data_IF_211906637649
#
_entry.id   IF_211906637649
#
_cell.length_a   1.000
_cell.length_b   1.000
_cell.length_c   1.000
_cell.angle_alpha   90.00
_cell.angle_beta   90.00
_cell.angle_gamma   90.00
#
_symmetry.space_group_name_H-M   'P 1'
#
loop_
_entity.id
_entity.type
_entity.pdbx_description
1 polymer ?
#
# COMPACT_ATOMS: atom_id res chain seq x y z
N UNK A 1 31.42 -3.93 6.01
CA UNK A 1 29.98 -5.01 6.74
C UNK A 1 28.79 -4.22 6.62
N UNK A 2 27.99 -4.58 6.06
CA UNK A 2 26.37 -3.79 5.68
C UNK A 2 25.96 -3.78 6.83
N UNK A 3 25.77 -2.74 7.86
CA UNK A 3 25.02 -2.43 8.70
C UNK A 3 24.02 -1.57 8.06
N UNK A 4 22.83 -1.65 8.33
CA UNK A 4 22.27 -0.93 9.62
C UNK A 4 20.90 -1.10 9.50
N UNK A 5 19.44 -1.54 8.81
CA UNK A 5 18.54 -0.97 8.03
C UNK A 5 17.56 -2.14 7.53
N UNK A 6 18.12 -2.44 6.23
CA UNK A 6 17.71 -3.27 5.57
C UNK A 6 17.68 -4.86 6.27
N UNK A 7 18.90 -5.11 6.55
CA UNK A 7 18.85 -6.72 7.51
C UNK A 7 17.71 -6.72 8.56
N UNK A 8 17.72 -5.98 8.96
CA UNK A 8 16.58 -6.31 10.38
C UNK A 8 14.96 -5.73 9.02
N UNK A 9 14.63 -4.99 8.70
CA UNK A 9 13.46 -5.48 7.70
C UNK A 9 13.32 -6.26 7.16
N UNK A 10 14.18 -6.71 6.47
CA UNK A 10 13.87 -7.96 5.68
C UNK A 10 14.24 -9.68 6.89
N UNK A 11 15.07 -9.44 7.81
CA UNK A 11 15.29 -10.59 8.32
C UNK A 11 14.66 -10.28 10.07
N UNK A 12 13.58 -9.35 10.07
CA UNK A 12 13.66 -9.24 12.03
C UNK A 12 12.63 -10.26 12.14
N UNK A 13 12.42 -10.10 13.75
CA UNK A 13 10.96 -10.57 14.23
C UNK A 13 9.77 -10.92 13.12
N UNK A 14 9.69 -12.20 12.49
CA UNK A 14 8.57 -12.47 11.31
C UNK A 14 7.22 -13.00 12.58
N UNK A 15 6.03 -12.02 12.75
CA UNK A 15 4.97 -12.67 12.64
C UNK A 15 4.61 -13.31 11.89
N UNK A 16 3.82 -14.37 12.26
CA UNK A 16 3.08 -15.40 11.14
C UNK A 16 2.05 -14.55 10.29
N UNK A 17 2.25 -14.75 9.11
CA UNK A 17 1.67 -14.16 7.90
C UNK A 17 -0.01 -14.60 8.09
N UNK A 18 -0.97 -15.25 8.70
CA UNK A 18 -1.81 -15.58 8.88
C UNK A 18 -2.44 -14.14 10.23
N UNK A 19 -1.87 -13.24 11.20
CA UNK A 19 -2.52 -12.61 11.50
C UNK A 19 -2.86 -11.39 10.48
N UNK A 20 -1.46 -11.32 9.89
CA UNK A 20 -1.87 -9.96 8.75
C UNK A 20 -3.10 -10.60 7.78
N UNK A 21 -3.39 -11.77 7.77
CA UNK A 21 -4.23 -11.93 6.14
C UNK A 21 -6.01 -11.87 6.77
N UNK A 22 -5.88 -12.33 8.69
CA UNK A 22 -6.97 -12.23 9.32
C UNK A 22 -7.66 -10.39 9.66
N UNK A 23 -6.33 -9.44 9.35
CA UNK A 23 -6.59 -8.23 9.71
C UNK A 23 -7.21 -7.63 8.04
N UNK A 24 -6.33 -8.14 6.81
CA UNK A 24 -6.91 -7.79 5.82
C UNK A 24 -8.62 -8.07 5.50
N UNK A 25 -8.86 -9.43 5.92
CA UNK A 25 -9.95 -9.67 5.52
C UNK A 25 -11.24 -9.06 6.30
N UNK A 26 -11.09 -8.86 7.73
CA UNK A 26 -11.74 -7.94 8.33
C UNK A 26 -11.89 -6.79 8.16
N UNK A 27 -11.20 -5.76 7.41
CA UNK A 27 -10.56 -4.32 7.52
C UNK A 27 -11.47 -3.70 6.20
N UNK A 28 -10.71 -3.86 5.23
CA UNK A 28 -10.86 -2.89 4.06
C UNK A 28 -12.25 -3.56 3.41
N UNK A 29 -11.97 -5.07 2.75
CA UNK A 29 -13.18 -5.64 1.54
C UNK A 29 -14.25 -5.60 2.52
N UNK A 30 -14.75 -5.79 3.64
CA UNK A 30 -15.63 -5.58 4.58
C UNK A 30 -16.06 -4.13 4.45
N UNK A 31 -15.48 -3.48 4.56
CA UNK A 31 -15.85 -1.85 5.02
C UNK A 31 -16.12 -1.17 3.52
N UNK A 32 -15.73 -1.60 2.64
CA UNK A 32 -15.93 -0.89 1.60
C UNK A 32 -16.36 -1.79 0.50
N UNK A 33 -16.60 -2.78 0.37
CA UNK A 33 -17.44 -3.95 -0.28
C UNK A 33 -16.98 -4.01 -1.60
N UNK A 34 -15.71 -3.96 -1.72
CA UNK A 34 -14.38 -4.48 -3.12
C UNK A 34 -13.66 -5.68 -2.76
N UNK A 35 -13.10 -6.11 -3.80
CA UNK A 35 -12.59 -7.57 -3.78
C UNK A 35 -11.06 -7.30 -3.11
N UNK A 36 -10.85 -8.31 -2.97
CA UNK A 36 -9.27 -8.08 -2.01
C UNK A 36 -8.02 -8.79 -3.30
N UNK A 37 -8.21 -8.65 -4.28
CA UNK A 37 -7.72 -9.64 -5.39
C UNK A 37 -7.62 -8.78 -6.81
N UNK A 38 -8.64 -7.42 -6.66
CA UNK A 38 -9.52 -6.25 -7.62
C UNK A 38 -8.24 -5.20 -7.13
N UNK A 39 -7.55 -4.09 -8.05
CA UNK A 39 -7.74 -2.75 -7.57
C UNK A 39 -9.11 -2.07 -7.35
N UNK A 40 -8.62 -1.00 -6.38
CA UNK A 40 -9.26 -0.09 -6.15
C UNK A 40 -10.27 0.54 -7.05
N UNK A 41 -11.53 0.63 -7.07
CA UNK A 41 -11.88 1.72 -8.37
C UNK A 41 -12.43 3.25 -7.73
N UNK A 42 -12.13 3.35 -9.06
CA UNK A 42 -12.38 5.59 -8.96
C UNK A 42 -13.12 5.99 -7.88
N UNK A 43 -12.91 6.83 -7.42
CA UNK A 43 -14.18 7.34 -6.38
C UNK A 43 -15.10 7.44 -7.17
N UNK A 44 -16.55 7.28 -6.69
CA UNK A 44 -17.95 7.97 -7.10
C UNK A 44 -18.68 8.37 -6.43
N UNK A 45 -19.72 9.49 -6.78
CA UNK A 45 -20.62 10.23 -6.09
C UNK A 45 -21.79 8.97 -5.79
N UNK A 46 -22.57 8.82 -4.97
CA UNK A 46 -23.81 8.48 -4.89
C UNK A 46 -25.05 8.79 -5.90
N UNK A 47 -25.53 8.37 -6.56
CA UNK A 47 -26.80 8.44 -7.15
C UNK A 47 -27.49 8.59 -6.62
N UNK A 48 -27.36 8.78 -5.45
CA UNK A 48 -29.35 8.86 -4.60
C UNK A 48 -30.17 7.67 -4.29
N UNK A 49 -29.92 6.52 -4.60
CA UNK A 49 -30.66 5.49 -4.71
C UNK A 49 -29.13 4.43 -4.83
N UNK A 50 -29.34 4.12 -3.14
CA UNK A 50 -28.55 3.11 -2.11
C UNK A 50 -27.51 2.21 -2.74
N UNK A 51 -26.86 3.23 -3.74
CA UNK A 51 -25.42 2.33 -3.91
C UNK A 51 -24.48 2.39 -3.33
N UNK A 52 -23.66 1.43 -2.93
CA UNK A 52 -22.47 1.82 -1.73
C UNK A 52 -21.33 2.85 -2.44
N UNK A 53 -21.16 3.81 -1.81
CA UNK A 53 -19.93 5.18 -2.57
C UNK A 53 -18.65 4.82 -2.60
N UNK A 54 -18.04 4.39 -3.84
CA UNK A 54 -16.56 4.63 -3.23
C UNK A 54 -15.55 5.59 -2.80
N UNK A 55 -15.78 5.88 -1.54
CA UNK A 55 -14.56 6.75 -1.16
C UNK A 55 -13.41 7.37 -2.10
N UNK A 56 -13.09 8.55 -1.59
CA UNK A 56 -11.10 8.49 -1.96
C UNK A 56 -10.71 7.95 -0.92
N UNK A 57 -9.86 7.10 -1.70
CA UNK A 57 -8.52 6.59 -0.43
C UNK A 57 -7.34 6.30 -1.18
N UNK A 58 -6.56 6.64 0.39
CA UNK A 58 -4.89 6.84 -0.16
C UNK A 58 -4.35 5.95 1.06
N UNK A 59 -3.13 4.96 0.09
CA UNK A 59 -2.60 4.27 0.64
C UNK A 59 -1.10 5.22 0.98
N UNK A 60 -0.32 4.78 2.18
CA UNK A 60 0.98 5.58 2.28
C UNK A 60 1.73 4.71 2.70
N UNK A 61 3.30 4.42 2.17
CA UNK A 61 4.08 3.25 2.65
C UNK A 61 5.38 3.57 2.56
N UNK A 62 6.74 3.42 2.57
CA UNK A 62 7.84 3.51 2.24
C UNK A 62 8.18 2.66 1.24
N UNK A 63 8.71 3.57 0.32
CA UNK A 63 9.37 2.74 -1.08
C UNK A 63 11.07 2.40 -1.24
N UNK A 64 11.93 1.50 -1.33
CA UNK A 64 13.25 1.34 -1.56
C UNK A 64 13.36 2.36 -3.13
N UNK A 65 14.52 2.99 -2.93
CA UNK A 65 14.90 3.85 -3.98
C UNK A 65 15.97 2.54 -5.05
N UNK A 66 15.79 2.25 -6.09
CA UNK A 66 16.91 1.85 -6.59
C UNK A 66 17.97 2.38 -6.73
N UNK A 67 18.33 3.90 -6.60
CA UNK A 67 18.98 4.26 -6.79
C UNK A 67 20.39 5.06 -5.85
N UNK A 68 20.02 4.74 -4.45
CA UNK A 68 21.23 5.26 -3.79
C UNK A 68 20.43 4.30 -2.52
N UNK A 69 19.19 3.45 -2.47
CA UNK A 69 18.99 2.51 -1.81
C UNK A 69 18.52 3.02 -0.12
N UNK A 70 18.08 4.19 -0.47
CA UNK A 70 17.16 4.91 0.63
C UNK A 70 15.88 4.39 0.85
N UNK A 71 15.28 4.98 1.74
CA UNK A 71 13.62 4.97 1.85
C UNK A 71 12.83 5.97 1.51
N UNK A 72 11.85 5.95 0.55
CA UNK A 72 11.13 7.54 0.48
C UNK A 72 10.13 6.70 0.69
N UNK A 73 9.03 8.22 0.97
CA UNK A 73 7.78 7.97 1.43
C UNK A 73 6.93 7.92 0.05
N UNK A 74 6.00 7.01 -0.20
CA UNK A 74 5.54 6.65 -1.31
C UNK A 74 3.77 6.77 -1.56
N UNK A 75 3.26 7.26 -2.07
CA UNK A 75 1.44 7.48 -1.87
C UNK A 75 0.93 6.67 -2.71
N UNK A 76 0.06 5.39 -2.72
CA UNK A 76 -0.87 4.88 -3.88
C UNK A 76 -2.65 5.78 -3.66
N UNK A 77 -3.22 5.89 -4.20
CA UNK A 77 -4.27 6.84 -4.45
C UNK A 77 -5.41 5.91 -5.79
N UNK A 78 -6.49 6.19 -5.70
CA UNK A 78 -7.66 5.42 -6.08
C UNK A 78 -7.94 6.19 -7.03
N UNK A 79 -7.53 7.60 -7.29
CA UNK A 79 -7.90 9.27 -8.22
C UNK A 79 -6.21 9.87 -8.85
N UNK A 80 -6.96 10.50 -9.90
CA UNK A 80 -5.66 11.04 -10.51
C UNK A 80 -5.13 11.86 -9.65
N UNK A 81 -3.86 12.32 -9.19
CA UNK A 81 -3.06 12.94 -8.35
C UNK A 81 -2.86 14.66 -9.41
N UNK A 82 -3.01 15.46 -9.13
CA UNK A 82 -2.61 17.03 -9.50
C UNK A 82 -1.11 16.63 -9.89
N UNK A 83 -0.99 16.95 -11.06
CA UNK A 83 1.02 17.22 -11.60
C UNK A 83 1.74 17.99 -11.19
N UNK A 84 0.95 18.82 -9.97
CA UNK A 84 1.59 19.55 -9.32
C UNK A 84 2.43 19.20 -7.71
N UNK A 85 2.02 17.88 -7.93
CA UNK A 85 2.01 17.02 -6.59
C UNK A 85 2.82 15.84 -6.92
N UNK A 86 3.62 16.00 -8.23
CA UNK A 86 4.21 15.42 -8.82
C UNK A 86 5.91 15.91 -8.03
N UNK A 87 6.36 17.12 -7.99
CA UNK A 87 7.48 17.66 -7.33
C UNK A 87 7.50 17.60 -5.87
N UNK A 88 6.46 16.47 -5.08
CA UNK A 88 6.34 16.82 -3.99
C UNK A 88 7.21 15.44 -3.33
N UNK A 89 7.50 15.00 -1.89
CA UNK A 89 8.14 14.29 -1.38
C UNK A 89 7.20 12.85 -1.96
N UNK A 90 5.75 12.62 -2.15
CA UNK A 90 5.63 11.47 -2.28
C UNK A 90 5.65 11.22 -3.41
N UNK A 91 6.21 10.02 -3.88
CA UNK A 91 5.90 9.68 -5.50
C UNK A 91 5.24 8.19 -5.52
N UNK A 92 4.32 8.22 -6.41
CA UNK A 92 3.47 7.04 -6.75
C UNK A 92 2.53 7.31 -7.93
N UNK A 93 2.16 5.67 -8.32
CA UNK A 93 1.58 5.74 -9.46
C UNK A 93 -0.15 6.23 -8.89
N UNK A 94 -1.19 5.82 -9.74
CA UNK A 94 -2.54 5.78 -9.37
C UNK A 94 -2.74 3.90 -8.76
N UNK A 95 -3.53 3.58 -7.77
CA UNK A 95 -3.51 2.27 -7.69
C UNK A 95 -3.94 1.10 -8.10
N UNK A 96 -4.06 1.77 -9.56
CA UNK A 96 -4.88 0.83 -11.03
C UNK A 96 -4.26 -0.11 -10.97
N UNK A 97 -2.89 -0.48 -10.81
CA UNK A 97 -1.90 -1.67 -10.95
C UNK A 97 -2.09 -2.22 -9.83
N UNK A 98 -2.58 -1.99 -8.49
CA UNK A 98 -2.24 -2.61 -7.23
C UNK A 98 -3.53 -3.39 -6.84
N UNK A 99 -3.27 -4.64 -6.37
CA UNK A 99 -5.03 -5.21 -5.72
C UNK A 99 -5.12 -4.57 -4.45
N UNK A 100 -6.35 -4.33 -3.82
CA UNK A 100 -6.37 -4.01 -2.48
C UNK A 100 -5.82 -4.94 -1.60
N UNK A 101 -5.36 -6.32 -1.55
CA UNK A 101 -4.59 -6.56 -0.83
C UNK A 101 -2.90 -6.24 -0.95
N UNK A 102 -2.44 -5.59 -1.65
CA UNK A 102 -1.22 -5.56 -2.02
C UNK A 102 -1.03 -4.65 -1.31
N UNK A 103 -1.86 -3.84 -1.53
CA UNK A 103 -1.90 -1.97 -0.82
C UNK A 103 -1.95 -2.09 0.80
N UNK A 104 -2.94 -2.83 1.54
CA UNK A 104 -2.92 -3.15 2.77
C UNK A 104 -1.85 -3.54 3.28
N UNK A 105 -1.40 -4.30 2.64
CA UNK A 105 0.41 -5.35 2.92
C UNK A 105 1.30 -4.54 3.12
N UNK A 106 1.90 -3.64 2.12
CA UNK A 106 2.87 -2.39 2.05
C UNK A 106 2.46 -1.66 2.83
N UNK A 107 1.34 -0.84 3.24
CA UNK A 107 1.28 -0.02 4.77
C UNK A 107 0.65 -0.67 6.09
N UNK A 108 1.19 -2.03 5.89
CA UNK A 108 0.68 -2.81 7.36
C UNK A 108 2.08 -3.66 7.40
N UNK A 109 3.12 -3.53 6.61
CA UNK A 109 4.35 -4.70 6.63
C UNK A 109 5.58 -3.56 7.51
N UNK A 110 5.45 -3.87 8.84
CA UNK A 110 5.82 -2.57 9.62
C UNK A 110 7.49 -3.67 9.46
N UNK A 111 8.28 -2.67 9.15
CA UNK A 111 9.23 -3.30 9.72
C UNK A 111 9.83 -3.61 10.81
N UNK A 112 10.67 -5.19 10.76
CA UNK A 112 11.56 -6.05 11.54
C UNK A 112 9.75 -7.30 12.05
N UNK A 113 9.14 -6.85 11.78
CA UNK A 113 7.68 -7.90 12.16
C UNK A 113 6.90 -8.73 10.95
N UNK A 114 7.63 -8.15 9.64
CA UNK A 114 6.47 -8.73 8.37
C UNK A 114 7.60 -8.92 7.20
N UNK A 115 7.37 -9.33 6.82
CA UNK A 115 8.46 -9.30 5.11
C UNK A 115 8.03 -8.22 4.39
N UNK A 116 8.67 -7.48 3.96
CA UNK A 116 8.32 -6.25 2.95
C UNK A 116 7.27 -7.02 1.76
N UNK A 117 7.00 -6.34 1.16
CA UNK A 117 6.09 -6.62 0.20
C UNK A 117 7.12 -6.03 -1.48
N UNK A 118 6.74 -7.15 -2.01
CA UNK A 118 7.53 -7.04 -3.32
C UNK A 118 6.76 -6.90 -4.96
N UNK A 119 6.51 -5.98 -5.28
CA UNK A 119 5.95 -5.27 -6.41
C UNK A 119 6.91 -4.49 -7.54
N UNK A 120 6.71 -5.15 -8.78
CA UNK A 120 6.90 -4.27 -10.42
C UNK A 120 8.76 -4.67 -10.05
N UNK A 121 9.26 -4.88 -9.15
CA UNK A 121 11.09 -5.40 -8.83
C UNK A 121 11.25 -4.00 -8.13
N UNK A 122 10.12 -3.56 -7.13
CA UNK A 122 10.51 -2.54 -6.02
C UNK A 122 9.89 -3.42 -4.55
N UNK A 123 10.44 -2.71 -4.25
CA UNK A 123 10.53 -3.25 -2.16
C UNK A 123 9.46 -1.75 -1.14
N UNK A 124 8.64 -2.60 -0.38
CA UNK A 124 7.71 -1.50 0.17
C UNK A 124 7.57 -2.29 1.27
N UNK A 125 7.66 -0.75 2.40
CA UNK A 125 7.49 -1.06 3.63
C UNK A 125 6.26 -0.03 4.49
N UNK A 126 5.76 -0.48 5.30
CA UNK A 126 5.27 0.62 6.26
C UNK A 126 5.86 1.81 6.60
#
# INVERSE_FOLDING_TARGET
>A
KKSSTYHYLTHGLRIKDSVRDAFMRKTLCTLLGVSEDEPLPPPSAGNGTMGSRMPHVFVVTAQRSERDGSWQPFLLTNYPRPLAAEGGRFRGPSAHDWSVREMVMATSSAPTYFSPVEHGGRVYVD
#
